data_IF_786479735826
#
_entry.id   IF_786479735826
#
_cell.length_a   1.000
_cell.length_b   1.000
_cell.length_c   1.000
_cell.angle_alpha   90.00
_cell.angle_beta   90.00
_cell.angle_gamma   90.00
#
_symmetry.space_group_name_H-M   'P 1'
#
loop_
_entity.id
_entity.type
_entity.pdbx_description
1 polymer ?
#
# COMPACT_ATOMS: atom_id res chain seq x y z
N UNK A 1 -12.15 8.16 2.18
CA UNK A 1 -12.57 6.96 2.24
C UNK A 1 -11.67 6.22 2.83
N UNK A 2 -11.72 4.60 3.40
CA UNK A 2 -10.80 4.03 4.22
C UNK A 2 -10.72 2.63 3.30
N UNK A 3 -9.32 2.28 3.31
CA UNK A 3 -9.17 1.01 2.30
C UNK A 3 -8.27 -0.13 3.31
N UNK A 4 -8.16 -0.92 3.40
CA UNK A 4 -7.56 -2.39 3.01
C UNK A 4 -6.64 -2.42 2.10
N UNK A 5 -5.22 -2.72 2.55
CA UNK A 5 -4.39 -3.18 2.01
C UNK A 5 -3.76 -4.55 1.97
N UNK A 6 -4.05 -5.17 0.48
CA UNK A 6 -3.69 -6.75 0.43
C UNK A 6 -2.20 -6.72 -0.11
N UNK A 7 -1.39 -7.61 0.14
CA UNK A 7 -0.23 -7.80 -0.64
C UNK A 7 0.13 -9.62 -0.65
N UNK A 8 0.49 -9.85 -1.78
CA UNK A 8 0.56 -11.29 -1.78
C UNK A 8 -0.98 -12.15 -1.79
N UNK A 9 -1.96 -11.47 -1.47
CA UNK A 9 -3.35 -12.40 -0.85
C UNK A 9 -2.88 -11.95 0.73
N UNK A 10 -1.78 -11.49 1.41
CA UNK A 10 -2.09 -11.71 2.65
C UNK A 10 -2.68 -9.81 3.65
N UNK A 11 -3.47 -10.15 3.77
CA UNK A 11 -3.86 -8.31 4.77
C UNK A 11 -2.80 -7.72 5.68
N UNK A 12 -2.57 -6.81 5.03
CA UNK A 12 -1.25 -6.25 5.62
C UNK A 12 -1.59 -4.93 6.26
N UNK A 13 -2.63 -4.10 5.93
CA UNK A 13 -3.04 -2.90 6.62
C UNK A 13 -4.44 -2.32 6.10
N UNK A 14 -5.02 -2.00 6.94
CA UNK A 14 -6.61 -1.57 7.27
C UNK A 14 -6.43 0.21 7.18
N UNK A 15 -7.42 0.16 7.18
CA UNK A 15 -7.91 1.96 7.17
C UNK A 15 -6.95 3.21 6.75
N UNK A 16 -6.28 2.70 5.37
CA UNK A 16 -5.75 3.62 4.69
C UNK A 16 -6.42 4.81 3.99
N UNK A 17 -6.34 5.82 4.44
CA UNK A 17 -7.01 7.18 3.43
C UNK A 17 -6.33 6.86 1.96
N UNK A 18 -7.45 8.45 1.25
CA UNK A 18 -7.15 8.24 -0.08
C UNK A 18 -6.06 8.66 -0.17
N UNK A 19 -5.70 9.76 0.15
CA UNK A 19 -4.49 10.66 0.01
C UNK A 19 -2.92 9.39 0.08
N UNK A 20 -3.11 9.18 1.23
CA UNK A 20 -2.04 7.70 1.65
C UNK A 20 -2.01 6.66 0.53
N UNK A 21 -3.30 6.25 -0.14
CA UNK A 21 -3.51 5.25 -0.80
C UNK A 21 -2.61 5.69 -2.15
N UNK A 22 -2.74 6.90 -2.49
CA UNK A 22 -2.49 7.70 -3.40
C UNK A 22 -1.12 7.74 -3.81
N UNK A 23 -0.54 7.99 -2.79
CA UNK A 23 0.96 8.17 -2.59
C UNK A 23 1.78 6.90 -2.48
N UNK A 24 1.06 5.74 -1.83
CA UNK A 24 1.30 4.73 -2.09
C UNK A 24 1.46 4.05 -3.36
N UNK A 25 0.45 4.38 -4.25
CA UNK A 25 0.21 3.51 -5.75
C UNK A 25 1.84 4.56 -6.50
N UNK A 26 1.65 5.79 -6.21
CA UNK A 26 2.89 6.35 -6.78
C UNK A 26 4.11 5.68 -6.56
N UNK A 27 4.37 5.37 -5.43
CA UNK A 27 5.41 4.97 -5.13
C UNK A 27 5.71 3.38 -5.90
N UNK A 28 4.85 2.87 -5.74
CA UNK A 28 4.76 1.61 -6.51
C UNK A 28 5.45 1.51 -7.82
N UNK A 29 4.45 2.46 -8.52
CA UNK A 29 4.47 2.87 -10.11
C UNK A 29 5.86 3.09 -10.35
N UNK A 30 6.50 4.23 -10.20
CA UNK A 30 8.02 4.39 -9.74
C UNK A 30 8.61 3.14 -9.70
N UNK A 31 8.51 2.35 -8.76
CA UNK A 31 9.18 1.14 -8.30
C UNK A 31 9.20 0.34 -9.63
N UNK A 32 8.29 0.07 -10.38
CA UNK A 32 7.44 -1.08 -11.41
C UNK A 32 8.62 -0.24 -12.25
N UNK A 33 8.18 1.16 -12.83
CA UNK A 33 8.98 1.68 -14.02
C UNK A 33 10.81 1.07 -13.86
N UNK A 34 11.17 1.19 -12.93
CA UNK A 34 12.25 1.46 -12.44
C UNK A 34 13.00 -0.55 -11.90
N UNK A 35 12.04 -1.17 -11.71
CA UNK A 35 12.07 -2.70 -11.74
C UNK A 35 13.47 -2.62 -10.55
N UNK A 36 12.85 -1.89 -9.42
CA UNK A 36 13.32 -1.62 -8.00
C UNK A 36 12.19 -2.02 -6.78
N UNK A 37 12.92 -3.06 -5.89
CA UNK A 37 12.27 -2.78 -4.48
C UNK A 37 11.51 -1.51 -4.15
N UNK A 38 10.43 -1.00 -3.47
CA UNK A 38 10.65 0.18 -3.02
C UNK A 38 9.93 0.03 -1.39
N UNK A 39 10.36 0.57 -0.41
CA UNK A 39 9.54 0.56 0.88
C UNK A 39 8.86 1.65 1.34
N UNK A 40 7.64 1.09 1.10
CA UNK A 40 6.62 1.92 1.20
C UNK A 40 6.87 1.88 2.68
N UNK A 41 6.66 3.47 3.31
CA UNK A 41 6.37 3.86 4.48
C UNK A 41 5.50 4.75 4.91
N UNK A 42 3.98 4.17 5.05
CA UNK A 42 3.07 5.31 5.79
C UNK A 42 2.72 5.66 6.74
N UNK A 43 1.86 6.32 7.98
CA UNK A 43 1.16 6.19 9.10
C UNK A 43 0.05 5.69 9.32
N UNK A 44 -0.02 4.93 9.79
CA UNK A 44 -1.77 4.55 9.37
C UNK A 44 -2.98 5.24 10.65
N UNK A 45 -3.66 5.64 10.36
CA UNK A 45 -4.57 6.88 11.00
C UNK A 45 -4.66 5.85 12.73
N UNK A 46 -4.81 4.66 13.20
CA UNK A 46 -4.34 4.66 14.33
C UNK A 46 -3.22 5.26 15.27
N UNK A 47 -2.05 5.34 14.31
CA UNK A 47 -0.22 6.26 14.47
C UNK A 47 0.19 4.97 15.00
N UNK A 48 -0.41 3.58 14.36
CA UNK A 48 0.71 2.63 13.91
C UNK A 48 1.51 2.94 12.47
N UNK A 49 3.00 2.52 11.74
CA UNK A 49 3.34 2.51 11.23
C UNK A 49 3.35 1.48 10.19
N UNK A 50 2.65 1.55 9.53
CA UNK A 50 2.66 0.68 8.35
C UNK A 50 4.07 0.73 7.03
N UNK A 51 4.60 -0.24 7.14
CA UNK A 51 5.96 -0.45 6.51
C UNK A 51 5.66 -2.06 5.60
N UNK A 52 5.91 -1.80 4.07
CA UNK A 52 5.84 -3.14 3.33
C UNK A 52 6.99 -2.81 2.25
N UNK A 53 7.87 -3.69 1.95
CA UNK A 53 8.36 -3.78 1.28
C UNK A 53 8.16 -4.90 -0.15
N UNK A 54 7.65 -3.47 -1.17
CA UNK A 54 6.69 -3.82 -2.19
C UNK A 54 8.28 -4.36 -3.45
N UNK A 55 7.73 -5.56 -3.87
CA UNK A 55 8.59 -5.75 -5.31
C UNK A 55 8.15 -6.00 -6.26
N UNK A 56 8.21 -5.46 -6.93
CA UNK A 56 7.63 -4.92 -8.74
C UNK A 56 6.99 -6.73 -9.28
N UNK A 57 5.85 -6.83 -9.89
CA UNK A 57 5.38 -7.66 -10.32
C UNK A 57 4.65 -8.72 -8.84
N UNK A 58 4.53 -8.65 -8.07
CA UNK A 58 3.67 -9.37 -7.41
C UNK A 58 2.34 -8.65 -6.54
N UNK A 59 1.47 -9.04 -6.82
CA UNK A 59 -0.06 -8.56 -6.58
C UNK A 59 -0.10 -7.91 -5.05
N UNK A 60 -0.64 -6.33 -5.74
CA UNK A 60 -1.33 -5.47 -4.97
C UNK A 60 -2.57 -5.61 -5.00
N UNK A 61 -3.41 -5.17 -3.93
CA UNK A 61 -4.85 -5.07 -3.71
C UNK A 61 -5.15 -3.85 -3.08
N UNK A 62 -6.14 -2.90 -3.58
CA UNK A 62 -6.71 -2.18 -2.04
C UNK A 62 -8.61 -2.33 -2.38
N UNK A 63 -8.78 -2.55 -1.43
CA UNK A 63 -10.12 -2.92 -0.80
C UNK A 63 -11.17 -1.56 -0.14
N UNK A 64 -12.00 -1.13 -0.72
CA UNK A 64 -12.49 -0.58 0.26
C UNK A 64 -13.16 -1.17 1.16
N UNK A 65 -13.01 -0.42 2.82
CA UNK A 65 -13.70 -1.13 3.84
C UNK A 65 -14.71 -1.11 4.04
N UNK A 66 -15.67 -0.11 3.27
CA UNK A 66 -16.84 -0.41 4.23
C UNK A 66 -17.87 -1.35 2.60
N UNK A 67 -17.21 -2.19 2.25
CA UNK A 67 -17.75 -3.21 1.27
C UNK A 67 -17.26 -4.39 1.35
#
# INVERSE_FOLDING_TARGET
MSWNLYYHGQHVGSGIDDATKAHMVDMMETAAADGQIAWLATTHPDGDRLELAYTPGVPVMFINSNR
#
